data_IF_431804891365
#
_entry.id   IF_431804891365
#
_cell.length_a   1.000
_cell.length_b   1.000
_cell.length_c   1.000
_cell.angle_alpha   90.00
_cell.angle_beta   90.00
_cell.angle_gamma   90.00
#
_symmetry.space_group_name_H-M   'P 1'
#
loop_
_entity.id
_entity.type
_entity.pdbx_description
1 polymer ?
#
# COMPACT_ATOMS: atom_id res chain seq x y z
N UNK A 1 0.62 0.75 -7.53
CA UNK A 1 -0.68 0.64 -7.63
C UNK A 1 -1.13 1.03 -8.99
N UNK A 2 -0.77 1.87 -9.83
CA UNK A 2 -1.54 2.29 -11.34
C UNK A 2 -1.35 1.15 -11.91
N UNK A 3 -0.26 0.06 -12.37
CA UNK A 3 -0.50 -0.93 -13.39
C UNK A 3 -0.66 -2.33 -12.36
N UNK A 4 -1.62 -2.53 -10.93
CA UNK A 4 -1.87 -3.57 -10.78
C UNK A 4 -0.81 -4.50 -10.38
N UNK A 5 -0.15 -4.70 -10.53
CA UNK A 5 1.41 -5.46 -10.56
C UNK A 5 1.94 -5.45 -9.36
N UNK A 6 2.08 -5.82 -8.51
CA UNK A 6 3.36 -5.51 -7.77
C UNK A 6 4.78 -6.01 -8.20
N UNK A 7 5.93 -5.11 -7.99
CA UNK A 7 7.07 -5.45 -8.08
C UNK A 7 7.40 -7.04 -7.74
N UNK A 8 8.04 -8.10 -8.20
CA UNK A 8 8.65 -8.97 -7.84
C UNK A 8 8.77 -9.43 -6.30
N UNK A 9 8.36 -10.36 -5.39
CA UNK A 9 8.87 -10.57 -4.13
C UNK A 9 8.56 -11.72 -3.47
N UNK A 10 9.59 -12.55 -2.81
CA UNK A 10 9.23 -13.70 -2.31
C UNK A 10 9.67 -13.27 -0.82
N UNK A 11 8.40 -14.07 -0.66
CA UNK A 11 8.11 -14.49 1.32
C UNK A 11 9.08 -15.95 1.52
N UNK A 12 9.35 -16.32 2.99
CA UNK A 12 10.09 -17.62 3.00
C UNK A 12 10.35 -17.44 3.84
N UNK A 13 9.45 -18.64 5.03
CA UNK A 13 9.39 -19.06 5.97
C UNK A 13 10.47 -20.17 6.85
N UNK A 14 11.35 -20.17 5.96
CA UNK A 14 11.95 -21.52 6.33
C UNK A 14 13.67 -21.20 6.92
N UNK A 15 14.16 -22.24 8.00
CA UNK A 15 15.50 -21.28 8.39
C UNK A 15 16.35 -21.09 7.30
N UNK A 16 17.16 -19.51 7.55
CA UNK A 16 18.12 -19.40 6.68
C UNK A 16 17.33 -18.80 5.06
N UNK A 17 16.31 -19.17 5.35
CA UNK A 17 15.76 -18.52 3.96
C UNK A 17 16.10 -16.77 3.39
N UNK A 18 15.94 -16.21 2.62
CA UNK A 18 15.71 -15.07 2.51
C UNK A 18 14.28 -14.31 2.56
N UNK A 19 14.45 -13.19 2.54
CA UNK A 19 13.21 -12.26 2.01
C UNK A 19 13.55 -11.23 1.06
N UNK A 20 12.89 -11.09 -0.47
CA UNK A 20 13.17 -10.09 -1.09
C UNK A 20 11.56 -9.14 -1.60
N UNK A 21 11.73 -7.70 -1.05
CA UNK A 21 10.97 -6.98 -1.37
C UNK A 21 11.40 -6.53 -1.91
N UNK A 22 10.59 -5.81 -3.56
CA UNK A 22 10.79 -4.96 -4.83
C UNK A 22 9.69 -3.97 -4.72
N UNK A 23 10.16 -2.88 -4.78
CA UNK A 23 9.26 -1.42 -5.38
C UNK A 23 9.80 -0.62 -6.25
N UNK A 24 9.01 -0.21 -6.91
CA UNK A 24 9.49 0.58 -7.96
C UNK A 24 8.51 1.99 -7.37
N UNK A 25 9.97 3.08 -7.23
CA UNK A 25 9.63 4.65 -6.97
C UNK A 25 9.73 5.34 -8.58
N UNK A 26 9.06 5.92 -8.86
CA UNK A 26 8.43 6.24 -10.48
C UNK A 26 8.88 8.16 -10.21
N UNK A 27 9.65 8.55 -11.02
CA UNK A 27 9.68 10.52 -10.45
C UNK A 27 8.71 10.74 -11.40
N UNK A 28 7.40 10.36 -11.97
CA UNK A 28 6.52 11.08 -12.43
C UNK A 28 5.17 9.97 -12.32
N UNK A 29 4.45 10.07 -13.13
CA UNK A 29 3.24 9.18 -13.37
C UNK A 29 3.39 7.52 -13.46
N UNK A 30 3.76 7.63 -14.45
CA UNK A 30 4.52 5.82 -14.51
C UNK A 30 5.56 6.01 -15.05
N UNK A 31 6.32 4.50 -15.13
CA UNK A 31 7.72 4.61 -15.75
C UNK A 31 7.65 5.18 -17.21
N UNK A 32 8.93 5.95 -17.41
CA UNK A 32 8.99 6.55 -18.73
C UNK A 32 7.83 7.66 -19.04
N UNK A 33 7.42 8.38 -17.84
CA UNK A 33 6.46 9.74 -18.11
C UNK A 33 7.63 10.03 -18.78
N UNK A 34 7.06 11.12 -19.66
CA UNK A 34 8.10 12.26 -20.90
C UNK A 34 8.00 13.80 -20.23
N UNK A 35 6.20 13.62 -20.00
CA UNK A 35 5.72 14.63 -19.43
C UNK A 35 6.12 15.54 -18.07
N UNK A 36 6.21 14.27 -17.53
CA UNK A 36 5.86 14.84 -16.13
C UNK A 36 6.50 14.41 -14.84
N UNK A 37 8.05 14.20 -15.16
CA UNK A 37 8.89 13.40 -14.73
C UNK A 37 9.69 14.34 -14.19
N UNK A 38 10.51 13.90 -12.68
CA UNK A 38 11.72 14.83 -12.75
C UNK A 38 12.33 15.46 -13.64
N UNK A 39 12.95 16.63 -13.99
CA UNK A 39 13.87 17.10 -14.47
C UNK A 39 15.39 16.60 -13.64
N UNK A 40 16.12 15.69 -13.99
CA UNK A 40 17.11 15.51 -12.64
C UNK A 40 18.44 16.11 -13.47
N UNK A 41 18.47 17.13 -14.43
CA UNK A 41 19.27 18.28 -14.82
C UNK A 41 18.94 19.47 -14.03
N UNK A 42 18.04 19.55 -13.68
CA UNK A 42 17.76 20.66 -12.35
C UNK A 42 18.29 20.26 -11.01
N UNK A 43 18.42 18.62 -10.78
CA UNK A 43 18.39 18.76 -9.36
C UNK A 43 19.61 18.78 -9.03
N UNK A 44 19.87 20.16 -8.26
CA UNK A 44 21.82 19.81 -7.27
C UNK A 44 21.79 19.49 -6.30
N UNK A 45 23.01 18.47 -6.56
CA UNK A 45 23.43 17.06 -5.23
C UNK A 45 21.80 16.15 -4.84
N UNK A 46 21.10 15.58 -5.85
CA UNK A 46 20.18 14.62 -5.80
C UNK A 46 20.40 13.78 -4.50
N UNK A 47 19.92 13.02 -3.70
CA UNK A 47 20.06 12.02 -2.86
C UNK A 47 18.92 10.90 -2.22
N UNK A 48 18.83 9.74 -2.70
CA UNK A 48 17.92 8.93 -2.42
C UNK A 48 18.64 8.65 -1.33
N UNK A 49 17.89 8.55 -0.47
CA UNK A 49 18.19 8.39 1.24
C UNK A 49 16.50 7.46 1.66
N UNK A 50 16.70 6.31 1.94
CA UNK A 50 15.88 4.91 2.38
C UNK A 50 16.45 4.71 3.66
N UNK A 51 15.42 4.44 4.72
CA UNK A 51 15.36 4.58 6.38
C UNK A 51 14.79 3.42 6.52
N UNK A 52 15.37 2.42 7.11
CA UNK A 52 14.26 1.20 7.84
C UNK A 52 14.99 1.44 8.91
N UNK A 53 13.68 0.64 9.83
CA UNK A 53 14.36 0.34 11.19
C UNK A 53 13.69 -1.36 11.31
N UNK A 54 14.62 -2.10 11.80
CA UNK A 54 14.52 -3.78 11.70
C UNK A 54 13.97 -4.01 12.87
N UNK A 55 14.23 -3.45 14.02
CA UNK A 55 13.74 -3.49 15.80
C UNK A 55 11.81 -3.36 15.27
N UNK A 56 11.59 -2.40 14.63
CA UNK A 56 10.22 -2.11 14.15
C UNK A 56 9.40 -3.56 13.74
N UNK A 57 10.44 -3.68 12.72
CA UNK A 57 9.41 -4.72 11.42
C UNK A 57 9.43 -5.99 11.89
N UNK A 58 10.23 -6.56 12.81
CA UNK A 58 10.27 -7.81 14.30
C UNK A 58 11.49 -7.71 15.02
N UNK A 59 10.87 -7.75 15.79
CA UNK A 59 11.98 -7.74 17.26
C UNK A 59 13.03 -9.23 16.73
N UNK A 60 13.86 -8.89 16.62
CA UNK A 60 15.49 -9.59 16.49
C UNK A 60 15.24 -11.19 17.80
N UNK A 61 14.76 -11.99 17.35
CA UNK A 61 14.49 -13.27 18.09
C UNK A 61 13.94 -14.68 17.58
N UNK A 62 13.52 -15.71 18.64
CA UNK A 62 13.11 -16.77 17.91
C UNK A 62 12.36 -16.71 17.16
N UNK A 63 11.61 -15.90 17.45
CA UNK A 63 10.34 -16.00 16.57
C UNK A 63 10.43 -14.65 15.04
N UNK A 64 11.50 -14.33 15.18
CA UNK A 64 11.86 -12.80 14.02
C UNK A 64 12.71 -13.09 13.06
N UNK A 65 13.78 -12.12 12.81
CA UNK A 65 14.75 -12.07 11.60
C UNK A 65 15.93 -12.74 12.82
N UNK A 66 16.42 -13.53 12.25
CA UNK A 66 17.53 -14.35 13.24
C UNK A 66 18.83 -13.10 12.59
N UNK A 67 19.12 -13.46 11.11
CA UNK A 67 19.87 -12.14 10.83
C UNK A 67 20.17 -10.45 11.15
N UNK A 68 21.55 -10.31 10.84
CA UNK A 68 21.46 -8.61 10.95
C UNK A 68 21.96 -8.29 9.85
N UNK A 69 21.94 -9.32 8.50
CA UNK A 69 22.29 -9.50 7.29
C UNK A 69 21.28 -8.08 6.69
N UNK A 70 21.32 -7.31 6.00
CA UNK A 70 20.37 -6.17 4.92
C UNK A 70 21.56 -6.34 3.72
N UNK A 71 20.66 -6.83 2.63
CA UNK A 71 21.25 -5.48 1.32
C UNK A 71 20.09 -5.35 0.33
N UNK A 72 20.17 -3.88 -0.04
CA UNK A 72 19.48 -3.32 -0.95
C UNK A 72 20.02 -2.86 -1.78
N UNK A 73 19.57 -3.33 -2.87
CA UNK A 73 19.80 -3.33 -4.61
C UNK A 73 19.54 -1.86 -4.66
N UNK A 74 19.83 -0.89 -5.66
CA UNK A 74 18.96 -0.01 -6.20
C UNK A 74 19.65 -0.07 -7.68
N UNK A 75 18.19 -0.89 -8.65
CA UNK A 75 18.61 -0.45 -10.21
C UNK A 75 17.75 0.89 -10.46
N UNK A 76 19.03 1.32 -11.26
CA UNK A 76 18.40 2.97 -11.37
C UNK A 76 18.05 2.85 -13.23
N UNK A 77 17.01 3.18 -13.59
CA UNK A 77 16.75 2.70 -15.22
C UNK A 77 16.62 4.57 -15.50
N UNK A 78 17.33 4.43 -16.53
CA UNK A 78 16.97 6.04 -17.45
C UNK A 78 17.04 5.63 -19.08
N UNK A 79 16.33 6.57 -19.72
CA UNK A 79 16.40 6.64 -21.29
C UNK A 79 17.66 7.05 -21.64
N UNK A 80 18.08 5.73 -22.21
CA UNK A 80 19.61 6.58 -22.88
C UNK A 80 19.58 7.39 -23.69
N UNK A 81 18.77 7.69 -24.63
CA UNK A 81 18.19 9.34 -25.49
C UNK A 81 16.54 8.98 -25.71
N UNK A 82 16.57 9.96 -24.79
CA UNK A 82 15.67 10.45 -24.28
C UNK A 82 15.29 12.29 -25.33
N UNK A 83 14.82 12.35 -26.53
CA UNK A 83 14.51 13.54 -27.38
C UNK A 83 13.56 14.08 -26.63
N UNK A 84 12.65 13.89 -26.41
CA UNK A 84 11.41 14.84 -25.97
C UNK A 84 12.01 15.67 -25.54
N UNK A 85 10.33 16.60 -24.91
CA UNK A 85 10.32 17.98 -24.83
C UNK A 85 11.14 17.98 -23.33
N UNK A 86 10.89 18.89 -22.66
CA UNK A 86 11.90 19.28 -21.70
C UNK A 86 10.06 19.01 -20.64
N UNK A 87 10.47 18.36 -19.05
CA UNK A 87 8.92 17.86 -18.78
C UNK A 87 8.97 19.47 -17.48
N UNK A 88 7.96 19.55 -17.69
CA UNK A 88 7.21 20.91 -17.15
C UNK A 88 6.85 20.52 -15.51
N UNK A 89 6.69 19.51 -15.54
CA UNK A 89 6.15 19.10 -14.28
C UNK A 89 6.86 17.57 -13.28
N UNK A 90 6.63 17.55 -12.19
CA UNK A 90 7.02 16.48 -11.56
C UNK A 90 5.89 16.06 -10.63
N UNK A 91 5.68 14.71 -10.17
CA UNK A 91 5.29 14.05 -9.15
C UNK A 91 5.67 14.11 -8.00
N UNK A 92 5.19 14.88 -7.26
CA UNK A 92 5.57 14.86 -5.90
C UNK A 92 5.10 14.47 -4.51
N UNK A 93 5.57 13.21 -3.68
CA UNK A 93 4.82 12.25 -2.84
C UNK A 93 5.22 12.79 -1.85
N UNK A 94 4.65 13.00 -0.42
CA UNK A 94 4.85 13.58 0.84
C UNK A 94 3.71 12.88 1.91
N UNK A 95 4.45 11.94 2.78
CA UNK A 95 3.79 11.97 3.88
C UNK A 95 3.32 13.29 4.69
N UNK A 96 2.19 13.28 4.69
CA UNK A 96 1.54 14.24 5.35
C UNK A 96 1.65 14.51 7.27
N UNK A 97 1.01 13.45 7.67
CA UNK A 97 0.75 12.97 8.89
C UNK A 97 0.86 11.53 9.08
N UNK A 98 1.22 10.76 10.12
CA UNK A 98 1.19 9.48 10.36
C UNK A 98 0.88 9.67 11.72
N UNK A 99 0.09 8.75 12.38
CA UNK A 99 -0.49 8.80 13.99
C UNK A 99 -1.30 7.38 14.28
N UNK A 100 -1.50 7.25 15.62
CA UNK A 100 -1.88 5.67 15.93
C UNK A 100 -3.27 5.56 16.18
N UNK A 101 -4.32 5.21 15.36
CA UNK A 101 -5.39 4.85 15.71
C UNK A 101 -6.34 5.36 17.43
N UNK A 102 -7.23 5.75 17.54
CA UNK A 102 -7.77 5.66 18.54
C UNK A 102 -9.81 4.71 18.76
N UNK A 103 -9.91 4.54 19.69
CA UNK A 103 -11.39 4.26 19.75
C UNK A 103 -12.44 5.09 19.37
N UNK A 104 -11.94 6.24 19.22
CA UNK A 104 -13.15 7.25 19.21
C UNK A 104 -12.47 8.74 18.82
N UNK A 105 -13.16 9.75 17.68
CA UNK A 105 -12.13 10.77 18.15
C UNK A 105 -12.05 11.22 16.17
N UNK A 106 -11.86 12.84 15.74
CA UNK A 106 -11.70 13.57 14.44
C UNK A 106 -10.50 14.15 14.78
N UNK A 107 -9.14 12.88 13.75
CA UNK A 107 -8.07 13.55 13.46
C UNK A 107 -8.16 14.72 12.34
N UNK A 108 -7.61 15.83 12.34
CA UNK A 108 -7.45 17.21 11.16
C UNK A 108 -6.09 17.35 10.54
N UNK A 109 -6.12 16.44 9.81
CA UNK A 109 -4.67 16.63 9.04
C UNK A 109 -4.99 17.69 7.54
N UNK A 110 -4.05 18.96 7.98
CA UNK A 110 -3.76 19.61 7.29
C UNK A 110 -2.90 19.29 5.60
N UNK A 111 -3.80 19.22 4.76
CA UNK A 111 -2.89 18.97 3.57
C UNK A 111 -2.43 20.36 2.93
N UNK A 112 -1.36 20.14 2.24
CA UNK A 112 -0.32 21.09 1.58
C UNK A 112 -0.94 21.40 0.05
N UNK A 113 -1.07 23.02 0.22
CA UNK A 113 -1.65 23.36 -0.30
C UNK A 113 -0.80 24.51 -1.56
N UNK A 114 0.80 23.96 -1.50
CA UNK A 114 1.69 24.27 -2.53
C UNK A 114 1.14 24.37 -4.34
N UNK A 115 1.00 22.91 -4.48
CA UNK A 115 0.42 22.86 -6.18
C UNK A 115 -0.81 21.90 -5.80
N UNK A 116 -1.33 21.82 -6.85
CA UNK A 116 -2.58 20.66 -7.71
C UNK A 116 -2.29 19.27 -6.50
N UNK A 117 -3.09 19.00 -6.01
CA UNK A 117 -3.63 17.46 -5.30
C UNK A 117 -3.79 16.81 -6.56
N UNK A 118 -2.93 15.57 -7.12
CA UNK A 118 -3.27 14.73 -8.01
C UNK A 118 -3.96 13.60 -7.13
N UNK A 119 -3.81 13.05 -5.80
CA UNK A 119 -4.03 12.06 -5.47
C UNK A 119 -3.82 11.60 -3.82
N UNK A 120 -4.50 11.52 -2.95
CA UNK A 120 -4.32 11.13 -1.71
C UNK A 120 -4.72 9.87 -0.94
N UNK A 121 -3.01 8.98 -0.84
CA UNK A 121 -3.22 7.72 -0.36
C UNK A 121 -3.41 8.03 1.11
N UNK A 122 -4.50 7.24 2.03
CA UNK A 122 -4.46 6.83 3.33
C UNK A 122 -4.53 5.27 3.42
N UNK A 123 -3.13 4.70 4.09
CA UNK A 123 -3.50 3.82 4.93
C UNK A 123 -4.14 3.67 6.20
N UNK A 124 -4.99 2.74 6.58
CA UNK A 124 -5.24 2.25 8.02
C UNK A 124 -5.03 1.10 7.75
N UNK A 125 -3.86 0.56 8.78
CA UNK A 125 -3.58 -0.70 8.61
C UNK A 125 -3.86 -1.06 10.63
N UNK A 126 -4.52 -2.41 10.31
CA UNK A 126 -4.34 -2.92 11.84
C UNK A 126 -4.31 -4.57 11.68
N UNK A 127 -3.86 -5.31 12.46
CA UNK A 127 -3.60 -6.71 11.97
C UNK A 127 -5.26 -7.31 12.57
N UNK A 128 -5.61 -8.32 11.50
CA UNK A 128 -6.80 -8.77 11.46
C UNK A 128 -8.15 -8.06 11.33
N UNK A 129 -7.69 -6.75 11.14
CA UNK A 129 -8.91 -5.73 11.17
C UNK A 129 -9.46 -4.82 10.39
N UNK A 130 -10.58 -5.01 9.82
CA UNK A 130 -10.92 -4.22 8.66
C UNK A 130 -10.43 -2.51 8.59
N UNK A 131 -9.81 -2.01 7.53
CA UNK A 131 -9.01 -0.82 7.34
C UNK A 131 -10.67 -0.09 7.78
N UNK A 132 -12.09 0.07 7.56
CA UNK A 132 -13.00 0.15 7.59
C UNK A 132 -13.45 0.65 9.23
N UNK A 133 -12.78 -0.44 9.79
CA UNK A 133 -13.65 -0.33 11.73
C UNK A 133 -12.33 0.54 11.79
N UNK A 134 -11.28 0.67 11.72
CA UNK A 134 -10.12 1.70 12.03
C UNK A 134 -10.59 3.03 11.48
N UNK A 135 -10.75 3.25 10.31
CA UNK A 135 -11.29 4.62 9.77
C UNK A 135 -12.77 4.71 9.37
N UNK A 136 -13.51 4.82 10.16
CA UNK A 136 -14.99 5.40 9.85
C UNK A 136 -15.65 5.94 8.93
N UNK A 137 -15.11 7.20 8.85
CA UNK A 137 -15.50 8.29 8.16
C UNK A 137 -14.18 9.56 7.46
N UNK A 138 -14.20 9.38 5.92
CA UNK A 138 -13.40 10.28 5.44
C UNK A 138 -14.20 12.02 5.30
N UNK A 139 -13.30 13.21 5.78
CA UNK A 139 -13.57 14.05 5.12
C UNK A 139 -13.19 15.08 4.28
N UNK A 140 -13.20 15.35 3.24
CA UNK A 140 -11.75 16.70 2.31
C UNK A 140 -12.74 17.78 2.65
N UNK A 141 -12.39 18.81 3.88
CA UNK A 141 -13.26 20.35 3.86
C UNK A 141 -11.92 21.41 3.15
N UNK A 142 -12.75 22.19 1.90
CA UNK A 142 -11.76 23.25 1.86
C UNK A 142 -12.67 24.91 2.12
N UNK A 143 -12.36 25.25 2.73
CA UNK A 143 -12.32 26.46 3.34
C UNK A 143 -14.09 26.71 4.01
N UNK A 144 -13.82 25.61 4.83
CA UNK A 144 -15.01 25.69 5.92
C UNK A 144 -16.02 25.14 4.99
N UNK A 145 -16.13 24.14 4.02
CA UNK A 145 -17.28 23.51 3.48
C UNK A 145 -17.53 24.48 1.90
N UNK A 146 -16.97 25.10 1.59
CA UNK A 146 -16.95 25.90 0.43
C UNK A 146 -16.67 24.92 -0.96
N UNK A 147 -16.15 23.96 -0.65
CA UNK A 147 -15.72 22.37 -1.49
C UNK A 147 -15.94 21.70 -0.74
N UNK A 148 -16.50 20.22 -1.02
CA UNK A 148 -16.62 19.29 -0.07
C UNK A 148 -16.12 18.11 -0.85
N UNK A 149 -14.82 17.51 -1.17
CA UNK A 149 -15.02 16.87 -2.52
C UNK A 149 -15.10 15.21 -2.73
N UNK A 150 -14.77 15.33 -1.17
CA UNK A 150 -15.72 13.85 0.03
C UNK A 150 -16.07 14.20 1.02
N UNK A 151 -17.21 13.03 1.20
CA UNK A 151 -17.71 12.98 2.85
C UNK A 151 -18.00 11.89 2.54
N UNK A 152 -17.44 10.60 2.73
CA UNK A 152 -18.34 8.98 3.45
C UNK A 152 -17.18 8.26 3.76
N UNK A 153 -17.57 6.82 4.13
CA UNK A 153 -16.64 6.02 4.88
C UNK A 153 -15.77 5.33 4.14
N UNK A 154 -14.85 4.93 4.57
CA UNK A 154 -13.28 4.59 3.91
C UNK A 154 -13.42 3.02 2.73
N UNK A 155 -15.17 2.37 3.61
CA UNK A 155 -15.64 1.39 2.62
C UNK A 155 -16.24 1.75 1.18
N UNK A 156 -16.81 3.45 0.76
CA UNK A 156 -17.09 3.78 -0.07
C UNK A 156 -15.75 4.14 -1.08
N UNK A 157 -14.59 4.49 -0.26
CA UNK A 157 -13.12 4.84 -1.44
C UNK A 157 -12.87 3.81 -1.44
N UNK A 158 -12.85 2.35 -0.70
CA UNK A 158 -12.44 1.20 -1.19
C UNK A 158 -13.30 0.51 -2.78
N UNK A 159 -14.63 0.74 -2.38
CA UNK A 159 -15.43 0.85 -3.26
C UNK A 159 -14.91 1.65 -5.03
N UNK A 160 -14.80 2.61 -4.63
CA UNK A 160 -14.36 3.67 -5.82
C UNK A 160 -13.17 2.82 -6.25
N UNK A 161 -12.31 2.89 -5.65
CA UNK A 161 -10.78 2.15 -5.80
C UNK A 161 -11.19 0.72 -6.18
N UNK A 162 -11.96 -0.21 -6.42
CA UNK A 162 -12.21 -1.46 -7.27
C UNK A 162 -12.66 -1.05 -8.36
N UNK A 163 -12.94 -0.04 -8.63
CA UNK A 163 -13.43 0.43 -10.23
C UNK A 163 -12.50 1.42 -10.97
N UNK A 164 -11.24 1.81 -9.87
CA UNK A 164 -10.72 2.75 -10.63
C UNK A 164 -8.71 2.39 -10.95
N UNK A 165 -8.96 0.92 -9.95
CA UNK A 165 -7.53 0.45 -9.90
C UNK A 165 -7.45 -1.20 -10.02
N UNK A 166 -6.50 -1.35 -11.08
CA UNK A 166 -6.45 -3.21 -10.70
C UNK A 166 -6.21 -3.59 -9.78
N UNK A 167 -6.81 -4.98 -9.53
CA UNK A 167 -7.01 -5.66 -8.39
C UNK A 167 -5.13 -6.34 -8.20
N UNK A 168 -4.79 -6.16 -7.06
CA UNK A 168 -3.87 -6.27 -6.67
C UNK A 168 -3.26 -8.09 -6.39
N UNK A 169 -2.21 -8.35 -7.04
CA UNK A 169 -1.85 -9.87 -6.59
C UNK A 169 -0.73 -10.00 -5.56
N UNK A 170 -0.88 -10.72 -4.71
CA UNK A 170 0.57 -10.86 -3.58
C UNK A 170 0.69 -12.69 -3.32
N UNK A 171 2.28 -13.08 -3.92
CA UNK A 171 2.66 -14.19 -4.16
C UNK A 171 3.35 -14.75 -2.84
N UNK A 172 2.79 -15.34 -2.21
CA UNK A 172 3.86 -15.96 -0.75
C UNK A 172 4.20 -17.44 -1.52
N UNK A 173 5.46 -17.48 -1.80
CA UNK A 173 5.99 -18.82 -1.87
C UNK A 173 6.46 -19.78 -1.30
N UNK A 174 6.84 -19.62 0.13
CA UNK A 174 7.65 -20.61 1.09
C UNK A 174 6.48 -19.97 2.70
N UNK A 175 5.22 -20.37 2.55
CA UNK A 175 4.67 -20.23 3.73
C UNK A 175 4.76 -21.83 4.73
N UNK A 176 4.62 -21.85 5.47
CA UNK A 176 5.04 -22.80 6.81
C UNK A 176 3.64 -22.74 7.72
N UNK A 177 2.75 -23.66 7.45
CA UNK A 177 1.39 -23.61 8.14
C UNK A 177 0.65 -25.41 8.32
N UNK A 178 0.07 -25.45 9.55
CA UNK A 178 -0.76 -26.58 9.33
C UNK A 178 -2.27 -25.83 9.68
N UNK A 179 -3.00 -26.96 10.05
CA UNK A 179 -4.56 -26.71 10.04
C UNK A 179 -4.81 -26.00 10.84
N UNK A 180 -5.81 -25.14 10.54
CA UNK A 180 -5.91 -23.56 11.47
C UNK A 180 -5.00 -22.75 11.80
N UNK A 181 -4.03 -22.65 11.29
CA UNK A 181 -2.97 -21.36 11.20
C UNK A 181 -3.29 -20.08 10.25
N UNK A 182 -3.14 -19.25 10.66
CA UNK A 182 -3.41 -17.84 10.11
C UNK A 182 -2.25 -17.02 9.42
N UNK A 183 -2.45 -16.80 8.28
CA UNK A 183 -1.22 -16.44 7.35
C UNK A 183 -1.69 -14.54 7.05
N UNK A 184 -0.60 -13.80 7.30
CA UNK A 184 -0.97 -12.32 6.60
C UNK A 184 -0.78 -12.38 5.13
N UNK A 185 -1.58 -11.32 4.50
CA UNK A 185 -2.11 -12.04 3.02
C UNK A 185 -1.54 -10.05 2.25
N UNK A 186 -0.87 -9.47 3.01
CA UNK A 186 -0.95 -7.97 2.83
C UNK A 186 -1.64 -7.18 1.98
N UNK A 187 -3.00 -7.59 2.17
CA UNK A 187 -4.47 -6.87 1.25
C UNK A 187 -4.78 -6.32 2.18
N UNK A 188 -5.73 -5.63 2.52
CA UNK A 188 -6.97 -5.37 2.78
C UNK A 188 -8.50 -6.13 2.67
N UNK A 189 -8.77 -6.47 1.42
CA UNK A 189 -9.56 -7.02 1.01
C UNK A 189 -9.39 -7.93 0.22
N UNK A 190 -9.45 -9.19 0.75
CA UNK A 190 -9.26 -10.37 -0.33
C UNK A 190 -10.55 -10.54 -1.22
N UNK A 191 -9.94 -10.61 -2.78
CA UNK A 191 -10.82 -11.28 -3.37
C UNK A 191 -11.14 -13.01 -3.81
N UNK A 192 -10.25 -13.54 -3.49
CA UNK A 192 -9.50 -14.51 -3.96
C UNK A 192 -8.38 -15.16 -2.98
N UNK A 193 -8.58 -16.11 -2.79
CA UNK A 193 -7.14 -16.69 -1.71
C UNK A 193 -6.66 -18.13 -2.74
N UNK A 194 -5.79 -18.31 -2.47
CA UNK A 194 -5.22 -20.02 -2.76
C UNK A 194 -4.42 -20.93 -2.43
N UNK A 195 -4.39 -21.49 -1.94
CA UNK A 195 -3.22 -21.89 -1.16
C UNK A 195 -3.08 -23.75 -1.64
N UNK A 196 -1.74 -23.93 -2.06
CA UNK A 196 -1.22 -25.26 -2.68
C UNK A 196 -0.02 -26.09 -2.27
N UNK A 197 -0.11 -27.26 -1.53
CA UNK A 197 1.10 -27.93 -1.38
C UNK A 197 2.39 -27.65 -1.96
N UNK A 198 3.44 -28.13 -1.56
CA UNK A 198 4.63 -28.36 -2.11
C UNK A 198 5.06 -29.26 -1.95
N UNK A 199 5.77 -29.80 -0.95
CA UNK A 199 6.57 -31.01 -0.31
C UNK A 199 5.54 -32.22 -0.66
N UNK A 200 4.15 -32.27 -0.05
CA UNK A 200 3.29 -33.60 0.32
C UNK A 200 1.91 -33.23 -0.41
N UNK A 201 1.56 -34.25 -1.19
CA UNK A 201 0.04 -34.14 -1.50
C UNK A 201 -1.00 -33.89 -0.39
N UNK A 202 -1.56 -32.79 -0.17
CA UNK A 202 -2.14 -32.35 0.43
C UNK A 202 -3.48 -31.94 -0.06
N UNK A 203 -4.80 -31.97 0.87
CA UNK A 203 -5.72 -31.06 1.03
C UNK A 203 -5.89 -30.20 1.40
N UNK A 204 -5.74 -28.98 0.36
CA UNK A 204 -5.45 -27.41 1.07
C UNK A 204 -6.59 -26.92 0.30
N UNK A 205 -7.06 -25.53 1.49
CA UNK A 205 -8.41 -25.13 1.02
C UNK A 205 -8.10 -23.67 1.92
N UNK A 206 -8.41 -22.33 1.90
CA UNK A 206 -8.76 -21.40 2.38
C UNK A 206 -9.90 -21.56 3.16
N UNK A 207 -9.92 -21.58 4.79
CA UNK A 207 -10.89 -22.18 5.15
C UNK A 207 -12.06 -21.06 5.97
N UNK A 208 -11.04 -19.56 6.20
CA UNK A 208 -11.62 -18.06 6.37
C UNK A 208 -10.79 -17.57 5.89
N UNK A 209 -11.77 -16.12 6.22
CA UNK A 209 -10.77 -14.68 5.73
C UNK A 209 -11.33 -13.63 6.64
N UNK A 210 -9.93 -13.22 7.46
CA UNK A 210 -10.05 -12.30 8.38
C UNK A 210 -9.40 -10.99 7.80
N UNK A 211 -9.50 -9.99 7.09
CA UNK A 211 -8.95 -9.16 7.03
C UNK A 211 -7.62 -8.72 6.94
N UNK A 212 -6.89 -8.89 5.85
CA UNK A 212 -5.42 -8.89 5.80
C UNK A 212 -4.99 -10.29 5.97
N UNK A 213 -5.98 -11.10 6.69
CA UNK A 213 -5.23 -12.89 6.70
C UNK A 213 -6.39 -13.64 5.91
N UNK A 214 -5.32 -14.95 6.32
CA UNK A 214 -6.37 -16.40 5.78
C UNK A 214 -6.12 -17.11 6.84
N UNK A 215 -6.98 -17.82 6.88
CA UNK A 215 -6.83 -18.95 8.09
C UNK A 215 -7.31 -20.33 7.03
N UNK A 216 -5.48 -21.23 7.36
CA UNK A 216 -5.00 -22.43 6.12
C UNK A 216 -6.20 -23.00 6.88
N UNK A 217 -6.52 -24.38 5.92
CA UNK A 217 -7.07 -25.46 5.97
C UNK A 217 -6.01 -26.35 5.54
N UNK A 218 -5.35 -27.04 6.21
CA UNK A 218 -4.62 -28.71 5.58
C UNK A 218 -5.37 -30.23 6.29
N UNK A 219 -5.42 -31.04 5.32
CA UNK A 219 -5.25 -32.11 5.65
C UNK A 219 -4.56 -33.23 4.95
N UNK A 220 -4.80 -34.32 5.27
CA UNK A 220 -4.46 -35.45 3.99
C UNK A 220 -5.67 -36.21 3.43
N UNK A 221 -5.43 -37.10 2.30
CA UNK A 221 -6.39 -37.41 1.18
C UNK A 221 -6.99 -37.90 2.54
N UNK A 222 -7.24 -38.57 3.36
CA UNK A 222 -8.53 -39.09 4.56
C UNK A 222 -9.18 -37.93 5.26
N UNK A 223 -9.13 -37.01 5.19
CA UNK A 223 -9.59 -35.68 5.71
C UNK A 223 -9.29 -35.30 6.98
N UNK A 224 -7.46 -36.10 7.63
CA UNK A 224 -7.45 -36.12 9.33
C UNK A 224 -6.27 -34.65 8.75
N UNK A 225 -7.21 -33.72 9.64
CA UNK A 225 -6.28 -32.66 10.04
C UNK A 225 -4.65 -32.65 10.53
N UNK A 226 -3.64 -31.77 9.42
CA UNK A 226 -2.51 -31.55 9.53
C UNK A 226 -2.09 -31.06 11.08
N UNK A 227 -1.16 -31.36 11.76
CA UNK A 227 -0.66 -30.66 13.03
C UNK A 227 -0.01 -30.05 13.06
N UNK A 228 1.16 -31.12 12.25
CA UNK A 228 2.86 -29.87 12.12
C UNK A 228 2.78 -29.25 11.13
N UNK A 229 3.15 -28.16 10.84
CA UNK A 229 3.28 -27.31 9.80
C UNK A 229 4.13 -28.10 8.88
N UNK A 230 3.42 -27.50 7.43
CA UNK A 230 3.85 -27.88 6.50
C UNK A 230 4.39 -26.68 5.14
N UNK A 231 5.11 -26.96 4.24
CA UNK A 231 5.79 -25.97 3.38
C UNK A 231 4.39 -25.72 2.25
N UNK A 232 3.63 -24.38 2.21
CA UNK A 232 2.39 -24.41 1.22
C UNK A 232 3.04 -23.33 0.47
N UNK A 233 2.49 -23.14 -0.78
CA UNK A 233 2.30 -21.83 -1.11
C UNK A 233 1.03 -20.77 -0.89
N UNK A 234 0.92 -19.59 -0.76
CA UNK A 234 -0.28 -18.93 -0.59
C UNK A 234 -0.21 -17.74 -1.96
N UNK A 235 -1.12 -17.59 -2.48
CA UNK A 235 -1.36 -16.60 -3.94
C UNK A 235 -2.44 -16.10 -3.19
N UNK A 236 -2.61 -14.92 -2.48
CA UNK A 236 -4.21 -13.63 -2.32
C UNK A 236 -3.53 -12.72 -3.75
N UNK A 237 -5.53 -12.46 -4.00
CA UNK A 237 -5.87 -11.57 -4.91
C UNK A 237 -6.69 -10.19 -4.17
N UNK A 238 -6.74 -9.34 -4.32
CA UNK A 238 -7.60 -8.14 -3.43
C UNK A 238 -7.10 -7.26 -3.77
N UNK A 239 -8.00 -5.92 -2.48
CA UNK A 239 -7.78 -4.46 -2.42
C UNK A 239 -7.27 -3.70 -1.65
N UNK A 240 -6.94 -2.37 -1.51
CA UNK A 240 -5.79 -2.29 -0.77
C UNK A 240 -4.96 -3.08 -0.37
N UNK A 241 -3.92 -2.80 -1.37
CA UNK A 241 -2.38 -3.72 -0.90
C UNK A 241 -1.76 -2.83 0.19
N UNK A 242 -1.28 -3.25 1.07
CA UNK A 242 -0.57 -2.74 2.54
C UNK A 242 -1.98 -1.62 3.49
N UNK A 243 -3.07 -2.19 2.60
CA UNK A 243 -4.17 -1.57 3.71
C UNK A 243 -4.19 0.22 2.97
N UNK A 244 -3.74 0.31 1.99
CA UNK A 244 -3.67 1.85 1.06
C UNK A 244 -4.62 1.67 0.71
N UNK A 245 -5.65 3.29 0.30
CA UNK A 245 -6.23 3.49 -0.71
C UNK A 245 -6.51 4.73 -1.06
N UNK A 246 -6.44 5.04 -2.69
CA UNK A 246 -6.78 6.18 -2.71
C UNK A 246 -7.90 7.09 -2.78
N UNK A 247 -7.80 8.37 -2.67
CA UNK A 247 -8.59 9.08 -3.25
C UNK A 247 -7.93 10.12 -5.08
N UNK A 248 -8.24 9.72 -5.83
CA UNK A 248 -8.01 9.76 -7.06
C UNK A 248 -8.97 11.17 -7.50
N UNK A 249 -7.79 12.78 -8.06
CA UNK A 249 -8.59 13.65 -8.64
C UNK A 249 -7.87 13.79 -10.19
N UNK A 250 -7.25 12.67 -10.86
CA UNK A 250 -6.42 12.11 -11.75
C UNK A 250 -7.33 11.20 -12.61
N UNK A 251 -8.42 10.44 -11.73
CA UNK A 251 -8.85 9.43 -12.47
C UNK A 251 -10.49 9.55 -13.61
N UNK A 252 -10.86 9.43 -14.24
CA UNK A 252 -10.29 8.36 -14.98
C UNK A 252 -9.43 8.63 -16.19
N UNK A 253 -9.21 10.18 -16.38
CA UNK A 253 -8.17 10.58 -16.96
C UNK A 253 -7.37 11.60 -16.31
N UNK A 254 -5.73 11.86 -16.62
CA UNK A 254 -5.37 12.31 -16.22
C UNK A 254 -5.47 13.88 -16.73
N UNK A 255 -6.06 14.99 -15.90
CA UNK A 255 -6.28 16.47 -16.78
C UNK A 255 -5.56 17.52 -15.73
N UNK A 256 -4.62 18.27 -15.88
CA UNK A 256 -4.11 19.33 -15.04
C UNK A 256 -5.00 20.19 -14.08
N UNK A 257 -5.94 20.46 -15.00
CA UNK A 257 -6.39 21.76 -14.84
C UNK A 257 -7.95 21.16 -14.14
N UNK A 258 -8.21 19.60 -13.72
CA UNK A 258 -9.51 19.40 -13.09
C UNK A 258 -8.56 18.22 -11.65
N UNK A 259 -7.45 18.62 -11.50
CA UNK A 259 -6.80 18.37 -10.22
C UNK A 259 -7.91 19.03 -9.30
N UNK A 260 -7.54 18.31 -7.77
CA UNK A 260 -7.50 19.28 -6.52
C UNK A 260 -6.99 20.56 -6.62
N UNK A 261 -7.38 21.78 -7.37
CA UNK A 261 -6.79 23.06 -7.59
C UNK A 261 -6.25 23.79 -5.99
N UNK A 262 -5.22 22.75 -4.68
CA UNK A 262 -5.47 23.28 -3.47
C UNK A 262 -4.76 24.43 -2.77
N UNK A 263 -4.02 25.01 -4.06
CA UNK A 263 -3.47 26.19 -3.79
C UNK A 263 -4.95 27.84 -4.33
N UNK A 264 -5.85 27.09 -4.03
CA UNK A 264 -6.54 28.18 -4.03
C UNK A 264 -7.47 28.19 -3.30
N UNK A 265 -7.40 27.36 -1.86
CA UNK A 265 -7.82 27.28 -1.04
C UNK A 265 -7.41 28.06 0.04
N UNK A 266 -7.96 28.71 1.07
CA UNK A 266 -7.26 29.38 2.03
C UNK A 266 -7.06 28.25 3.02
N UNK A 267 -7.93 26.88 3.37
CA UNK A 267 -7.98 26.24 4.20
C UNK A 267 -8.08 24.76 3.40
N UNK A 268 -7.59 23.87 3.58
CA UNK A 268 -7.95 22.41 3.13
C UNK A 268 -7.60 21.29 3.95
N UNK A 269 -8.45 20.84 4.90
CA UNK A 269 -8.28 19.87 5.54
C UNK A 269 -9.00 18.68 5.40
N UNK A 270 -7.98 17.26 5.87
CA UNK A 270 -8.68 15.66 5.90
C UNK A 270 -9.15 15.72 6.96
N UNK A 271 -10.48 15.66 7.35
CA UNK A 271 -10.82 15.15 8.65
C UNK A 271 -11.32 13.41 8.54
N UNK A 272 -10.43 12.87 9.58
CA UNK A 272 -10.50 11.46 9.58
C UNK A 272 -11.46 11.10 11.67
N UNK A 273 -12.70 10.39 10.79
CA UNK A 273 -13.24 10.09 12.44
C UNK A 273 -13.00 8.47 12.47
N UNK A 274 -12.24 8.27 13.47
CA UNK A 274 -11.48 6.98 13.79
C UNK A 274 -12.76 6.14 14.36
N UNK A 275 -12.52 5.04 14.79
CA UNK A 275 -13.63 4.06 15.04
C UNK A 275 -12.74 2.43 15.65
N UNK A 276 -11.70 2.47 15.92
CA UNK A 276 -10.72 1.71 16.83
C UNK A 276 -9.42 2.00 17.02
N UNK A 277 -9.16 1.80 18.14
CA UNK A 277 -7.66 2.16 18.83
C UNK A 277 -6.30 1.01 18.91
N UNK A 278 -5.30 1.03 18.30
CA UNK A 278 -4.28 0.42 18.32
C UNK A 278 -3.92 0.05 16.58
N UNK A 279 -4.29 0.55 15.69
CA UNK A 279 -4.04 0.69 13.84
C UNK A 279 -2.94 2.27 14.09
N UNK A 280 -2.40 1.67 13.00
CA UNK A 280 -1.63 2.75 12.35
C UNK A 280 -2.39 3.38 11.17
N UNK A 281 -2.12 4.82 11.11
CA UNK A 281 -2.79 5.47 10.15
C UNK A 281 -1.52 6.31 9.43
N UNK A 282 -1.74 6.86 8.14
CA UNK A 282 -0.89 7.36 7.60
C UNK A 282 -1.18 7.98 6.53
N UNK A 283 -1.42 9.15 6.16
CA UNK A 283 -1.70 10.08 5.19
C UNK A 283 -0.47 9.98 4.03
N UNK A 284 -0.65 10.29 2.79
CA UNK A 284 0.46 10.40 1.99
C UNK A 284 -0.30 11.28 0.38
N UNK A 285 -0.13 12.73 0.25
CA UNK A 285 -0.10 13.35 -0.41
C UNK A 285 0.63 13.54 -2.18
N UNK A 286 -0.01 13.30 -2.88
CA UNK A 286 0.47 13.42 -4.16
C UNK A 286 0.72 14.64 -4.75
N UNK A 287 1.62 15.39 -4.89
CA UNK A 287 0.96 16.84 -5.83
C UNK A 287 1.52 16.89 -7.21
N UNK A 288 1.22 18.12 -8.24
CA UNK A 288 1.66 17.85 -9.44
C UNK A 288 2.41 19.30 -8.97
N UNK A 289 3.58 19.22 -9.01
CA UNK A 289 4.49 20.22 -8.39
C UNK A 289 5.32 20.58 -10.00
N UNK A 290 5.83 21.71 -9.83
CA UNK A 290 6.80 22.31 -11.25
C UNK A 290 8.23 22.16 -11.13
N UNK A 291 9.01 21.56 -12.37
CA UNK A 291 10.76 21.54 -12.67
C UNK A 291 10.89 22.83 -12.66
N UNK A 292 11.32 23.38 -10.87
CA UNK A 292 12.20 24.31 -10.81
C UNK A 292 13.59 23.84 -11.00
#
# INVERSE_FOLDING_TARGET
FDQGYKAWNQMTEWANGWNIEAFVVNFGKHFMDTEHMLDCAKVVNGKLRLTWNLEEVRTIGATGYLGTEQQMDVLYIMPHEYKGHTPTHYIKSTETEAWPSAASGIEQVKLPRNNPIRRIMIRAWESGISPAATIRNLKIDADNGKLVPYDNTLGKLKDLNAIWYPIAYNYLNDIWAKEDDTKEIHLAYSHDTSVEAVDAPRITRDKDEVYGKVIIGVADHAGVPIAVEEKLQLRAIGYGYHNCFMFPFDMPKFTPELLLQAQTFGKLDLEVTQGNEGGAISIVTEELAPNV
#
